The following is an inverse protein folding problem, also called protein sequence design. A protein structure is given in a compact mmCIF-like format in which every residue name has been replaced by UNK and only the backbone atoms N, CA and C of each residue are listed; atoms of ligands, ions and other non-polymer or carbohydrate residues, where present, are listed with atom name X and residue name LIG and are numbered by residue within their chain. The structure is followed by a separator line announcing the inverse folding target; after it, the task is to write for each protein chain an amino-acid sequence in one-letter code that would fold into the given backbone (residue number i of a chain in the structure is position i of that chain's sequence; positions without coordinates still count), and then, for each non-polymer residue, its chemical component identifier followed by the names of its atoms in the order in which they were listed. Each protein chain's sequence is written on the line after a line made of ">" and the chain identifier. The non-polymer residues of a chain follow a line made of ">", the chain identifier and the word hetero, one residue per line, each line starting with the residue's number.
data_IF_910957615582
#
_entry.id   IF_910957615582
#
_cell.length_a   1.000
_cell.length_b   1.000
_cell.length_c   1.000
_cell.angle_alpha   90.00
_cell.angle_beta   90.00
_cell.angle_gamma   90.00
#
_symmetry.space_group_name_H-M   'P 1'
#
loop_
_entity.id
_entity.type
_entity.pdbx_description
1 polymer ?
#
# COMPACT_ATOMS: atom_id res chain seq x y z
N UNK A 1 -36.57 9.64 -6.39
CA UNK A 1 -35.27 9.26 -6.61
C UNK A 1 -33.96 9.15 -6.11
N UNK A 2 -33.46 7.81 -6.39
CA UNK A 2 -32.12 7.81 -5.93
C UNK A 2 -30.92 8.77 -6.32
N UNK A 3 -30.43 9.56 -6.08
CA UNK A 3 -29.14 10.06 -6.55
C UNK A 3 -27.91 9.33 -6.10
N UNK A 4 -27.25 9.17 -7.30
CA UNK A 4 -26.11 8.79 -7.51
C UNK A 4 -24.62 9.56 -6.89
N UNK A 5 -23.96 9.26 -6.15
CA UNK A 5 -23.06 10.00 -5.34
C UNK A 5 -21.83 9.10 -5.46
N UNK A 6 -20.25 9.33 -6.42
CA UNK A 6 -19.05 9.18 -6.68
C UNK A 6 -18.43 9.87 -5.23
N UNK A 7 -18.04 8.90 -4.58
CA UNK A 7 -16.91 9.19 -3.13
C UNK A 7 -15.49 9.27 -3.72
N UNK A 8 -15.02 8.91 -4.71
CA UNK A 8 -14.09 8.31 -5.32
C UNK A 8 -14.00 8.59 -6.72
N UNK A 9 -12.69 9.63 -7.47
CA UNK A 9 -12.25 10.11 -8.79
C UNK A 9 -10.45 10.22 -8.55
N UNK A 10 -10.45 9.74 -9.91
CA UNK A 10 -9.10 10.30 -10.24
C UNK A 10 -8.41 8.98 -11.15
N UNK A 11 -7.22 8.89 -11.57
CA UNK A 11 -6.27 8.18 -12.06
C UNK A 11 -5.66 6.79 -11.25
N UNK A 12 -6.75 6.24 -10.60
CA UNK A 12 -6.53 5.06 -9.35
C UNK A 12 -7.58 4.23 -9.23
N UNK A 13 -7.37 3.23 -8.69
CA UNK A 13 -8.45 1.82 -8.55
C UNK A 13 -8.51 1.84 -7.30
N UNK A 14 -9.90 1.97 -6.58
CA UNK A 14 -9.89 1.49 -5.09
C UNK A 14 -10.23 -0.39 -5.67
N UNK A 15 -9.56 -0.88 -4.71
CA UNK A 15 -9.13 -2.55 -4.71
C UNK A 15 -10.50 -3.21 -3.87
N UNK A 16 -10.52 -2.80 -2.62
CA UNK A 16 -11.26 -3.15 -1.90
C UNK A 16 -12.14 -2.15 -0.62
N UNK A 17 -13.31 -2.29 -0.34
CA UNK A 17 -13.87 -1.80 0.62
C UNK A 17 -13.53 -2.15 1.92
N UNK A 18 -13.15 -1.66 2.58
CA UNK A 18 -12.72 -2.45 4.04
C UNK A 18 -13.44 -2.10 4.89
N UNK A 19 -13.79 -1.03 5.08
CA UNK A 19 -15.32 -0.49 6.66
C UNK A 19 -15.65 0.69 6.21
N UNK A 20 -16.34 0.77 7.06
CA UNK A 20 -17.23 1.71 7.16
C UNK A 20 -17.67 2.01 8.63
N UNK A 21 -17.14 3.21 9.07
CA UNK A 21 -17.30 3.77 10.72
C UNK A 21 -18.55 4.70 11.11
N UNK A 22 -19.88 3.86 11.64
CA UNK A 22 -20.55 4.31 11.47
C UNK A 22 -20.61 5.43 12.52
N UNK A 23 -19.58 6.37 13.26
CA UNK A 23 -19.24 6.35 14.55
C UNK A 23 -18.11 8.04 13.63
N UNK A 24 -18.14 7.90 12.68
CA UNK A 24 -17.17 9.14 12.29
C UNK A 24 -17.94 9.37 10.89
N UNK A 25 -18.72 8.75 10.38
CA UNK A 25 -19.36 8.99 8.66
C UNK A 25 -18.12 8.11 7.88
N UNK A 26 -17.20 7.65 7.95
CA UNK A 26 -16.04 7.31 6.97
C UNK A 26 -16.07 6.29 6.63
N UNK A 27 -15.61 6.14 5.10
CA UNK A 27 -15.70 4.83 4.65
C UNK A 27 -13.87 5.01 4.29
N UNK A 28 -13.36 3.27 4.96
CA UNK A 28 -12.12 3.21 4.61
C UNK A 28 -11.79 2.02 3.50
N UNK A 29 -10.84 2.49 2.76
CA UNK A 29 -10.53 0.90 1.49
C UNK A 29 -9.20 1.05 1.35
N UNK A 30 -8.90 -0.09 0.45
CA UNK A 30 -7.84 -0.44 0.17
C UNK A 30 -7.44 0.37 -1.64
N UNK A 31 -6.72 0.98 -1.97
CA UNK A 31 -6.63 1.63 -3.33
C UNK A 31 -5.32 1.71 -3.89
N UNK A 32 -5.05 1.48 -5.31
CA UNK A 32 -3.98 2.15 -5.64
C UNK A 32 -3.55 3.84 -5.67
N UNK A 33 -2.51 3.96 -5.84
CA UNK A 33 -1.94 5.62 -6.64
C UNK A 33 -1.94 5.61 -7.81
N UNK A 34 -2.08 6.81 -8.16
CA UNK A 34 -1.77 7.94 -9.42
C UNK A 34 -0.45 7.11 -9.90
N UNK A 35 -0.44 6.76 -10.99
CA UNK A 35 1.23 6.29 -11.91
C UNK A 35 1.89 5.56 -10.94
N UNK A 36 1.34 4.56 -9.97
CA UNK A 36 1.75 3.56 -8.69
C UNK A 36 0.54 2.64 -8.96
N UNK A 37 -0.18 1.52 -9.83
CA UNK A 37 -0.46 0.83 -10.00
C UNK A 37 -0.12 -0.21 -9.45
N UNK A 38 0.98 -0.70 -8.91
CA UNK A 38 1.46 -1.71 -8.40
C UNK A 38 1.80 -1.34 -6.96
N UNK A 39 1.05 -0.82 -5.96
CA UNK A 39 1.05 -0.17 -4.57
C UNK A 39 -0.71 -0.37 -4.49
N UNK A 40 -0.28 -0.60 -3.08
CA UNK A 40 -1.73 -1.21 -2.18
C UNK A 40 -1.58 -0.08 -0.71
N UNK A 41 -2.50 1.26 -1.19
CA UNK A 41 -2.92 1.76 0.65
C UNK A 41 -4.14 1.91 0.66
N UNK A 42 -3.98 2.18 2.03
CA UNK A 42 -5.23 2.28 2.99
C UNK A 42 -5.49 3.61 2.86
N UNK A 43 -7.09 3.97 2.39
CA UNK A 43 -7.53 5.36 2.38
C UNK A 43 -8.37 5.23 2.86
N UNK A 44 -9.06 6.60 3.52
CA UNK A 44 -10.43 7.16 4.03
C UNK A 44 -11.01 8.38 3.12
N UNK A 45 -12.38 8.04 3.12
CA UNK A 45 -13.13 9.24 2.66
C UNK A 45 -14.35 9.44 3.67
N UNK A 46 -14.78 10.81 3.75
CA UNK A 46 -15.98 11.12 4.61
C UNK A 46 -17.31 10.75 3.55
N UNK A 47 -18.42 10.02 3.89
CA UNK A 47 -19.53 10.30 3.45
C UNK A 47 -20.27 12.06 3.61
N UNK A 48 -19.58 12.25 4.20
CA UNK A 48 -20.63 13.88 4.41
C UNK A 48 -20.42 15.42 3.40
N UNK A 49 -18.79 14.92 3.57
CA UNK A 49 -18.06 16.08 2.74
C UNK A 49 -16.84 15.40 1.58
N UNK A 50 -17.51 16.11 0.43
CA UNK A 50 -17.14 15.49 -0.69
C UNK A 50 -15.38 15.35 -1.53
N UNK A 51 -14.69 15.89 -0.31
CA UNK A 51 -13.21 15.88 -0.89
C UNK A 51 -11.94 15.37 0.10
N UNK A 52 -12.50 15.05 1.29
CA UNK A 52 -11.46 14.44 2.35
C UNK A 52 -11.03 13.41 2.11
N UNK A 53 -10.42 12.85 0.56
CA UNK A 53 -9.61 11.53 0.77
C UNK A 53 -8.97 11.78 1.55
N UNK A 54 -8.22 10.60 2.36
CA UNK A 54 -6.80 11.08 2.87
C UNK A 54 -6.08 9.56 2.93
N UNK A 55 -4.93 9.65 2.86
CA UNK A 55 -4.40 8.46 2.55
C UNK A 55 -3.52 8.58 3.65
N UNK A 56 -3.59 7.47 4.68
CA UNK A 56 -3.55 6.79 6.09
C UNK A 56 -1.78 5.89 6.12
N UNK A 57 -1.60 5.54 4.83
CA UNK A 57 -0.10 4.72 4.44
C UNK A 57 0.68 4.99 3.37
N UNK A 58 0.73 6.12 3.18
CA UNK A 58 1.67 6.61 1.78
C UNK A 58 2.55 7.32 2.64
N UNK A 59 2.74 7.89 3.74
CA UNK A 59 3.98 8.42 4.68
C UNK A 59 4.86 7.35 5.17
N UNK A 60 4.32 6.15 4.43
CA UNK A 60 5.39 5.31 5.09
C UNK A 60 6.24 4.92 3.95
N UNK A 61 6.20 5.52 3.32
CA UNK A 61 7.44 5.49 1.39
C UNK A 61 7.69 3.65 1.18
N UNK A 62 8.87 3.78 1.16
CA UNK A 62 9.55 2.59 0.82
C UNK A 62 9.14 1.55 1.55
N UNK A 63 9.04 1.99 2.95
CA UNK A 63 9.39 1.01 4.03
C UNK A 63 7.99 0.33 4.30
N UNK A 64 6.54 0.61 3.22
CA UNK A 64 5.64 -0.01 2.85
C UNK A 64 4.90 0.36 2.09
N UNK A 65 4.66 0.30 0.80
CA UNK A 65 3.59 0.18 -0.13
C UNK A 65 2.88 -0.86 -0.55
N UNK A 66 2.58 -1.75 0.58
CA UNK A 66 1.74 -2.68 0.33
C UNK A 66 1.16 -3.10 1.83
N UNK A 67 -0.24 -3.09 1.67
CA UNK A 67 -0.96 -2.50 2.80
C UNK A 67 -2.40 -2.78 2.97
N UNK A 68 -2.70 -3.80 4.01
CA UNK A 68 -3.88 -4.36 4.44
C UNK A 68 -4.28 -3.86 5.65
N UNK A 69 -6.08 -3.83 5.71
CA UNK A 69 -6.19 -3.09 7.22
C UNK A 69 -7.42 -3.81 7.72
N UNK A 70 -7.59 -4.64 8.92
CA UNK A 70 -8.57 -5.06 9.56
C UNK A 70 -9.05 -4.14 10.70
N UNK A 71 -10.19 -3.57 10.25
CA UNK A 71 -11.10 -2.85 11.57
C UNK A 71 -12.33 -3.52 12.61
N UNK A 72 -12.00 -2.67 14.08
CA UNK A 72 -12.82 -3.47 14.92
C UNK A 72 -14.34 -3.01 14.43
N UNK A 73 -15.09 -3.73 15.31
CA UNK A 73 -16.62 -3.63 14.75
C UNK A 73 -16.60 -1.84 14.66
N UNK A 74 -16.47 -0.95 15.44
CA UNK A 74 -16.78 0.06 15.84
C UNK A 74 -16.17 1.15 14.74
N UNK A 75 -14.98 0.37 14.24
CA UNK A 75 -13.69 1.09 13.38
C UNK A 75 -12.99 2.26 14.08
N UNK A 76 -12.62 2.29 15.58
CA UNK A 76 -11.95 3.09 16.33
C UNK A 76 -10.52 2.85 16.33
N UNK A 77 -10.37 1.47 16.11
CA UNK A 77 -9.05 0.67 16.03
C UNK A 77 -8.71 -0.26 14.68
N UNK A 78 -7.53 -0.24 13.94
CA UNK A 78 -7.44 -1.71 12.62
C UNK A 78 -6.17 -1.62 12.93
N UNK A 79 -5.99 -2.98 13.14
CA UNK A 79 -4.67 -3.58 12.69
C UNK A 79 -4.42 -3.42 10.90
N UNK A 80 -3.51 -2.72 11.08
CA UNK A 80 -2.41 -2.53 9.54
C UNK A 80 -1.53 -3.51 9.63
N UNK A 81 -1.50 -4.23 8.59
CA UNK A 81 -0.38 -5.40 7.81
C UNK A 81 0.62 -4.78 6.66
N UNK A 82 1.55 -4.56 6.73
CA UNK A 82 2.51 -4.21 6.03
C UNK A 82 3.13 -5.50 5.47
N UNK A 83 2.41 -5.67 4.44
CA UNK A 83 3.11 -7.03 3.30
C UNK A 83 4.78 -6.60 2.54
N UNK A 84 4.90 -5.25 2.42
CA UNK A 84 6.24 -4.91 1.74
C UNK A 84 6.42 -3.52 1.62
N UNK A 85 7.22 -3.05 0.90
CA UNK A 85 8.10 -3.66 0.03
C UNK A 85 9.37 -4.09 1.01
N UNK A 86 9.63 -3.67 2.32
CA UNK A 86 10.90 -4.17 3.26
C UNK A 86 9.76 -5.00 3.57
N UNK A 87 10.92 -5.68 4.53
CA UNK A 87 10.50 -6.54 5.89
C UNK A 87 8.67 -6.05 6.39
N UNK A 88 7.93 -7.20 6.45
CA UNK A 88 6.48 -7.26 6.86
C UNK A 88 6.65 -6.76 8.26
N UNK A 89 5.38 -6.14 8.84
CA UNK A 89 4.92 -6.15 10.13
C UNK A 89 3.71 -5.78 10.20
N UNK A 90 3.41 -6.11 11.75
CA UNK A 90 2.04 -5.47 11.76
C UNK A 90 1.73 -4.65 12.76
N UNK A 91 1.11 -3.66 13.25
CA UNK A 91 0.79 -2.88 13.74
C UNK A 91 -0.70 -2.29 14.27
N UNK A 92 -1.20 -2.39 15.84
CA UNK A 92 -2.10 -1.75 16.32
C UNK A 92 -2.11 0.05 16.20
N UNK A 93 -3.20 0.62 15.29
CA UNK A 93 -3.50 2.06 14.80
C UNK A 93 -4.79 2.37 15.77
N UNK A 94 -4.48 3.67 15.98
CA UNK A 94 -5.72 4.09 15.99
C UNK A 94 -6.73 4.94 14.34
N UNK A 95 -7.65 4.38 14.46
CA UNK A 95 -8.26 4.81 12.92
C UNK A 95 -8.58 6.09 13.18
N UNK A 96 -8.77 7.02 13.92
CA UNK A 96 -9.07 8.78 13.67
C UNK A 96 -8.08 9.25 13.53
N UNK A 97 -6.92 8.97 14.57
CA UNK A 97 -5.77 9.92 14.50
C UNK A 97 -4.57 9.28 13.41
N UNK A 98 -4.72 7.98 13.08
CA UNK A 98 -3.93 7.18 11.73
C UNK A 98 -2.76 7.00 12.98
N UNK A 99 -1.91 7.19 14.92
CA UNK A 99 -1.16 6.87 15.28
C UNK A 99 -0.99 5.46 15.90
N UNK A 100 0.27 5.20 15.90
CA UNK A 100 0.84 4.37 15.83
C UNK A 100 0.62 3.94 17.71
N UNK A 101 -0.23 2.46 18.32
CA UNK A 101 -0.46 1.75 19.41
C UNK A 101 0.78 1.36 19.47
N UNK A 102 0.39 0.06 18.65
CA UNK A 102 1.88 -0.87 19.45
C UNK A 102 2.12 -1.77 17.88
N UNK A 103 3.52 -2.42 17.78
CA UNK A 103 3.75 -3.06 17.12
C UNK A 103 3.70 -4.34 17.54
N UNK A 104 2.99 -5.06 16.82
CA UNK A 104 2.44 -6.66 16.97
C UNK A 104 3.17 -7.75 17.12
N UNK A 105 4.22 -7.07 15.81
CA UNK A 105 4.74 -8.43 14.81
C UNK A 105 5.99 -7.11 14.00
N UNK A 106 7.33 -7.37 14.11
CA UNK A 106 8.13 -7.08 13.30
C UNK A 106 9.25 -7.42 12.30
N UNK A 107 9.23 -8.91 12.46
CA UNK A 107 9.55 -10.08 11.65
C UNK A 107 11.27 -9.61 12.44
N UNK A 108 11.85 -9.61 13.50
CA UNK A 108 13.27 -9.21 13.65
C UNK A 108 14.04 -10.34 13.44
N UNK A 109 13.31 -12.01 13.43
CA UNK A 109 14.10 -13.05 13.48
C UNK A 109 14.70 -13.37 11.49
N UNK A 110 13.58 -12.92 11.15
CA UNK A 110 13.88 -12.83 9.71
C UNK A 110 14.50 -11.87 9.20
N UNK A 111 14.86 -10.60 9.45
CA UNK A 111 15.37 -9.44 9.37
C UNK A 111 16.94 -10.04 9.41
N UNK A 112 17.30 -10.67 10.56
CA UNK A 112 18.31 -11.33 10.78
C UNK A 112 18.88 -12.06 10.06
N UNK A 113 17.64 -13.04 9.82
CA UNK A 113 18.55 -13.67 8.65
C UNK A 113 18.58 -13.55 7.42
N UNK A 114 17.81 -12.93 6.82
CA UNK A 114 18.19 -11.92 5.45
C UNK A 114 19.45 -11.41 5.28
N UNK A 115 19.43 -10.46 6.44
CA UNK A 115 21.11 -9.66 6.25
C UNK A 115 22.48 -10.67 6.40
N UNK A 116 22.25 -11.73 6.09
CA UNK A 116 23.20 -13.16 6.56
C UNK A 116 23.23 -13.92 4.49
N UNK A 117 22.11 -13.27 3.52
CA UNK A 117 21.61 -13.45 1.98
C UNK A 117 22.46 -12.54 1.35
N UNK A 118 22.82 -12.90 0.33
CA UNK A 118 22.76 -11.90 -0.83
C UNK A 118 21.08 -11.66 -1.50
N UNK A 119 20.72 -10.69 -0.83
CA UNK A 119 19.36 -10.09 -1.68
C UNK A 119 19.34 -9.78 -2.85
N UNK A 120 18.72 -10.02 -4.10
CA UNK A 120 18.46 -9.66 -4.97
C UNK A 120 18.57 -8.19 -5.46
N UNK A 121 18.94 -7.18 -6.11
CA UNK A 121 18.75 -5.94 -6.23
C UNK A 121 17.40 -5.79 -7.20
N UNK A 122 16.33 -5.06 -7.08
CA UNK A 122 15.35 -4.30 -8.16
C UNK A 122 15.38 -3.14 -8.51
N UNK A 123 15.39 -3.22 -9.74
CA UNK A 123 14.95 -2.29 -10.58
C UNK A 123 13.67 -2.35 -11.65
N UNK A 124 13.15 -1.00 -11.63
CA UNK A 124 11.80 -1.04 -12.36
C UNK A 124 12.42 0.32 -13.39
N UNK A 125 11.51 -0.29 -14.73
CA UNK A 125 11.78 0.26 -16.15
C UNK A 125 9.75 0.89 -16.63
N UNK A 126 10.26 1.52 -17.23
CA UNK A 126 8.37 2.28 -17.60
C UNK A 126 8.29 1.86 -19.58
N UNK A 127 7.62 0.69 -19.58
CA UNK A 127 7.72 0.68 -21.15
C UNK A 127 6.64 0.91 -22.25
N UNK A 128 7.02 1.67 -22.89
CA UNK A 128 5.31 1.95 -23.61
C UNK A 128 5.32 1.49 -24.62
N UNK A 129 3.70 0.70 -24.08
CA UNK A 129 3.21 0.06 -25.09
C UNK A 129 2.40 0.50 -26.45
N UNK A 130 1.13 0.11 -27.06
CA UNK A 130 0.60 0.55 -27.79
C UNK A 130 -0.78 1.25 -27.36
N UNK A 131 -1.04 2.06 -27.90
CA UNK A 131 -2.14 3.09 -27.06
C UNK A 131 -1.88 3.78 -26.02
N UNK A 132 -0.68 4.44 -25.76
CA UNK A 132 -0.25 5.05 -24.97
C UNK A 132 -0.47 5.07 -23.70
N UNK A 133 -0.26 3.41 -23.51
CA UNK A 133 -0.26 2.86 -21.62
C UNK A 133 1.37 2.67 -22.14
N UNK A 134 1.98 2.42 -20.31
CA UNK A 134 2.71 2.59 -19.80
C UNK A 134 2.70 0.73 -19.07
N UNK A 135 3.78 0.34 -19.28
CA UNK A 135 3.61 -1.03 -18.67
C UNK A 135 4.84 -0.86 -17.68
N UNK A 136 4.91 -1.28 -16.27
CA UNK A 136 6.10 -1.48 -15.55
C UNK A 136 6.72 -2.77 -15.66
N UNK A 137 7.53 -2.84 -15.58
CA UNK A 137 8.74 -3.96 -15.55
C UNK A 137 9.57 -3.72 -14.56
N UNK A 138 9.51 -4.86 -13.75
CA UNK A 138 10.55 -5.19 -12.36
C UNK A 138 11.52 -6.48 -13.25
N UNK A 139 13.15 -5.65 -12.73
CA UNK A 139 13.59 -6.82 -12.83
C UNK A 139 14.36 -7.12 -11.80
N UNK A 140 14.54 -8.67 -11.43
CA UNK A 140 15.24 -8.98 -9.98
C UNK A 140 16.49 -9.59 -10.81
N UNK A 141 17.46 -8.01 -10.47
CA UNK A 141 19.25 -8.64 -11.16
C UNK A 141 19.95 -9.42 -9.50
N UNK A 142 20.53 -10.23 -10.15
CA UNK A 142 22.14 -10.47 -9.15
C UNK A 142 22.00 -9.71 -8.10
N UNK A 143 22.57 -9.85 -6.75
CA UNK A 143 23.31 -8.81 -6.21
C UNK A 143 24.34 -7.92 -6.46
N UNK A 144 25.33 -8.68 -7.18
CA UNK A 144 26.31 -8.30 -8.01
C UNK A 144 26.35 -8.14 -9.57
N UNK A 145 25.09 -7.77 -9.85
CA UNK A 145 24.60 -7.56 -11.06
C UNK A 145 25.73 -6.67 -11.53
N UNK A 146 26.42 -6.74 -13.04
CA UNK A 146 27.24 -5.91 -13.62
C UNK A 146 26.70 -5.71 -14.85
N UNK A 147 26.86 -4.69 -15.78
CA UNK A 147 26.08 -4.89 -17.11
C UNK A 147 27.03 -4.70 -18.05
N UNK A 148 28.22 -5.09 -18.01
CA UNK A 148 28.86 -5.52 -18.78
C UNK A 148 29.01 -7.17 -19.22
N UNK A 149 28.34 -8.01 -18.51
CA UNK A 149 27.96 -9.52 -18.26
C UNK A 149 26.68 -9.55 -19.23
N UNK A 150 26.64 -10.73 -19.58
CA UNK A 150 24.96 -11.73 -20.11
C UNK A 150 24.54 -12.03 -18.86
N UNK A 151 23.70 -12.18 -19.23
CA UNK A 151 22.79 -13.01 -17.89
C UNK A 151 21.77 -13.66 -18.97
N UNK A 152 21.07 -14.80 -18.04
CA UNK A 152 20.43 -15.43 -18.65
C UNK A 152 18.88 -14.96 -17.91
N UNK A 153 17.72 -14.78 -19.15
CA UNK A 153 16.58 -14.03 -18.89
C UNK A 153 15.38 -15.18 -19.39
#
# INVERSE_FOLDING_TARGET
>A
DKSINFLTDGDYDVIKLIHYSPVTNEVYYASTLSNHPEVQHIMKTSLTTKSDTVCLTCYLGNSCRNNEAYFNELGTYYILECKGYEIPRVELRNARTNELIEILEENQKLFKFLQTKFIPRYEKIYVKLADNYDAIVEFILPHDFNEERRYPM
#
